data_IF_009197834235
#
_entry.id   IF_009197834235
#
_cell.length_a   1.000
_cell.length_b   1.000
_cell.length_c   1.000
_cell.angle_alpha   90.00
_cell.angle_beta   90.00
_cell.angle_gamma   90.00
#
_symmetry.space_group_name_H-M   'P 1'
#
loop_
_entity.id
_entity.type
_entity.pdbx_description
1 polymer ?
#
# COMPACT_ATOMS: atom_id res chain seq x y z
N UNK A 1 -6.93 -0.64 -4.96
CA UNK A 1 -6.32 -0.23 -6.21
C UNK A 1 -7.17 0.23 -7.25
N UNK A 2 -6.61 0.50 -8.60
CA UNK A 2 -7.62 0.61 -9.39
C UNK A 2 -8.52 -0.54 -10.16
N UNK A 3 -7.63 -1.66 -9.79
CA UNK A 3 -8.21 -2.75 -10.26
C UNK A 3 -9.52 -3.41 -9.48
N UNK A 4 -9.21 -2.83 -8.38
CA UNK A 4 -10.20 -3.14 -7.24
C UNK A 4 -11.71 -2.54 -7.68
N UNK A 5 -11.40 -1.06 -7.80
CA UNK A 5 -12.44 -0.19 -8.03
C UNK A 5 -12.70 -0.59 -9.44
N UNK A 6 -12.38 -1.10 -10.65
CA UNK A 6 -13.12 -1.50 -12.05
C UNK A 6 -13.50 -2.21 -11.82
N UNK A 7 -13.36 -3.69 -10.54
CA UNK A 7 -14.15 -4.70 -10.57
C UNK A 7 -15.09 -4.80 -9.60
N UNK A 8 -15.43 -3.29 -8.95
CA UNK A 8 -16.68 -2.93 -8.01
C UNK A 8 -17.68 -2.18 -8.94
N UNK A 9 -17.37 -1.97 -10.58
CA UNK A 9 -18.02 -0.78 -11.47
C UNK A 9 -17.95 0.31 -10.75
N UNK A 10 -17.09 0.80 -10.04
CA UNK A 10 -17.49 2.24 -9.36
C UNK A 10 -17.40 3.38 -10.50
N UNK A 11 -16.64 2.62 -12.34
CA UNK A 11 -16.65 3.51 -13.25
C UNK A 11 -18.07 3.90 -13.31
N UNK A 12 -19.04 3.37 -13.45
CA UNK A 12 -20.55 3.25 -14.01
C UNK A 12 -20.89 4.49 -13.30
N UNK A 13 -20.82 4.93 -11.96
CA UNK A 13 -21.31 6.11 -11.32
C UNK A 13 -20.13 7.40 -11.36
N UNK A 14 -19.03 7.12 -11.68
CA UNK A 14 -17.72 8.17 -11.85
C UNK A 14 -16.87 7.94 -12.75
N UNK A 15 -16.59 8.74 -13.74
CA UNK A 15 -16.11 8.69 -14.87
C UNK A 15 -14.46 9.61 -14.84
N UNK A 16 -14.38 9.89 -13.55
CA UNK A 16 -13.06 10.45 -13.25
C UNK A 16 -12.02 9.67 -12.37
N UNK A 17 -10.87 9.19 -12.43
CA UNK A 17 -10.06 8.32 -11.41
C UNK A 17 -8.89 9.37 -11.43
N UNK A 18 -8.31 9.02 -9.90
CA UNK A 18 -6.57 8.85 -9.72
C UNK A 18 -6.04 8.29 -9.74
N UNK A 19 -5.12 8.70 -10.99
CA UNK A 19 -3.69 7.03 -10.91
C UNK A 19 -2.67 7.57 -11.88
N UNK A 20 -1.42 7.20 -11.22
CA UNK A 20 -1.04 6.39 -9.88
C UNK A 20 -1.53 7.04 -8.43
N UNK A 21 -1.67 6.22 -7.97
CA UNK A 21 -2.10 6.23 -6.55
C UNK A 21 -1.52 7.30 -5.59
N UNK A 22 -2.03 8.45 -4.98
CA UNK A 22 -0.86 9.07 -4.25
C UNK A 22 -0.71 9.20 -2.99
N UNK A 23 -1.66 7.92 -2.01
CA UNK A 23 -1.70 7.89 -0.63
C UNK A 23 -1.83 6.36 -0.31
N UNK A 24 -1.57 5.45 -1.15
CA UNK A 24 -2.49 3.59 -0.93
C UNK A 24 -1.27 3.18 -1.23
N UNK A 25 -0.56 2.80 -0.49
CA UNK A 25 0.97 1.56 0.14
C UNK A 25 0.83 1.27 1.12
N UNK A 26 -0.52 0.08 1.36
CA UNK A 26 -0.84 -0.90 3.15
C UNK A 26 -0.10 -1.80 2.62
N UNK A 27 0.64 -1.81 4.03
CA UNK A 27 1.62 -2.97 4.24
C UNK A 27 0.98 -3.75 4.66
N UNK A 28 0.33 -4.99 4.08
CA UNK A 28 -0.59 -6.23 4.62
C UNK A 28 0.20 -6.76 5.46
N UNK A 29 -0.19 -7.26 6.79
CA UNK A 29 0.40 -8.08 7.40
C UNK A 29 -0.41 -9.06 8.24
N UNK A 30 0.31 -10.47 8.51
CA UNK A 30 -0.23 -11.28 9.22
C UNK A 30 -0.01 -10.96 10.46
N UNK A 31 -1.22 -11.18 11.50
CA UNK A 31 -0.76 -11.33 12.74
C UNK A 31 -1.19 -12.60 13.65
N UNK A 32 -0.09 -13.16 14.00
CA UNK A 32 -0.50 -14.62 14.76
C UNK A 32 -0.72 -14.35 16.12
N UNK A 33 -1.81 -15.22 16.85
CA UNK A 33 -1.90 -15.23 18.05
C UNK A 33 -0.43 -15.73 18.96
N UNK A 34 0.33 -15.30 19.86
CA UNK A 34 1.62 -15.41 20.22
C UNK A 34 1.10 -16.82 20.81
N UNK A 35 0.73 -17.28 21.62
CA UNK A 35 0.36 -18.72 22.40
C UNK A 35 0.07 -19.54 21.28
N UNK A 36 -0.54 -19.43 20.34
CA UNK A 36 -0.62 -20.36 19.04
C UNK A 36 1.08 -20.44 18.46
N UNK A 37 1.53 -19.20 18.33
CA UNK A 37 2.30 -19.21 17.86
C UNK A 37 3.35 -19.90 18.68
N UNK A 38 3.62 -20.14 19.64
CA UNK A 38 4.35 -20.75 20.64
C UNK A 38 4.47 -22.01 20.53
N UNK A 39 3.48 -22.71 20.23
CA UNK A 39 2.80 -24.07 20.20
C UNK A 39 3.37 -24.36 18.56
N UNK A 40 3.65 -23.70 17.99
CA UNK A 40 4.42 -24.51 16.90
C UNK A 40 5.52 -24.45 16.47
N UNK A 41 5.67 -25.50 15.98
CA UNK A 41 7.31 -26.07 15.88
C UNK A 41 8.44 -25.49 15.16
N UNK A 42 9.37 -25.66 14.95
CA UNK A 42 10.13 -24.57 14.27
C UNK A 42 9.88 -24.65 12.82
N UNK A 43 9.88 -26.16 12.52
CA UNK A 43 9.52 -26.18 10.95
C UNK A 43 7.92 -26.05 10.35
N UNK A 44 7.16 -25.74 11.05
CA UNK A 44 5.39 -25.16 10.89
C UNK A 44 5.94 -23.47 10.65
N UNK A 45 6.64 -23.30 11.96
CA UNK A 45 6.96 -21.21 11.36
C UNK A 45 8.01 -21.16 10.17
N UNK A 46 8.78 -21.97 10.41
CA UNK A 46 9.56 -21.72 9.16
C UNK A 46 8.44 -21.59 7.47
N UNK A 47 8.32 -22.21 7.37
CA UNK A 47 6.58 -22.75 6.47
C UNK A 47 5.24 -22.14 6.08
N UNK A 48 4.76 -21.32 7.41
CA UNK A 48 4.71 -19.60 7.29
C UNK A 48 4.61 -18.84 7.45
N UNK A 49 6.35 -18.66 7.77
CA UNK A 49 7.27 -17.46 6.99
C UNK A 49 7.20 -17.40 5.60
N UNK A 50 7.62 -18.49 5.05
CA UNK A 50 8.20 -18.76 3.43
C UNK A 50 6.31 -18.64 2.80
N UNK A 51 5.64 -18.79 3.28
CA UNK A 51 4.16 -18.79 2.47
C UNK A 51 4.05 -17.73 2.53
N UNK A 52 3.98 -16.54 3.69
CA UNK A 52 3.96 -15.19 3.97
C UNK A 52 4.87 -14.36 2.31
N UNK A 53 6.23 -15.08 2.77
CA UNK A 53 6.69 -13.84 1.90
C UNK A 53 6.46 -14.61 0.25
N UNK A 54 6.31 -15.81 -0.20
CA UNK A 54 5.93 -16.23 -1.61
C UNK A 54 4.65 -14.71 -1.44
N UNK A 55 3.41 -15.15 -0.96
CA UNK A 55 2.41 -15.06 -0.87
C UNK A 55 2.45 -13.18 -1.24
N UNK A 56 3.17 -12.70 -0.42
CA UNK A 56 3.26 -11.38 -1.02
C UNK A 56 4.29 -10.71 -1.73
N UNK A 57 5.18 -11.30 -2.52
CA UNK A 57 5.72 -11.20 -3.61
C UNK A 57 4.33 -11.43 -4.78
N UNK A 58 3.66 -12.36 -4.82
CA UNK A 58 2.74 -13.29 -5.90
C UNK A 58 1.72 -11.75 -5.90
N UNK A 59 0.96 -11.51 -4.80
CA UNK A 59 0.06 -11.07 -4.82
C UNK A 59 0.26 -9.34 -4.97
N UNK A 60 1.43 -8.73 -4.60
CA UNK A 60 2.12 -7.40 -5.56
C UNK A 60 2.17 -7.83 -7.05
N UNK A 61 3.51 -8.58 -7.64
CA UNK A 61 3.30 -8.64 -8.90
C UNK A 61 1.68 -8.75 -9.64
N UNK A 62 0.43 -9.31 -9.13
CA UNK A 62 -0.68 -9.54 -9.59
C UNK A 62 -1.35 -8.35 -9.65
N UNK A 63 -1.22 -7.76 -8.04
CA UNK A 63 -2.11 -6.39 -8.22
C UNK A 63 -1.02 -5.22 -9.42
N UNK A 64 -0.05 -5.55 -9.44
CA UNK A 64 0.47 -4.67 -10.72
C UNK A 64 0.22 -4.75 -11.97
N UNK A 65 0.16 -6.44 -12.44
CA UNK A 65 -0.68 -6.59 -13.79
C UNK A 65 -2.09 -6.16 -14.09
N UNK A 66 -3.19 -6.36 -12.84
CA UNK A 66 -4.62 -6.16 -12.56
C UNK A 66 -4.51 -4.77 -12.73
N UNK A 67 -3.78 -3.60 -12.41
CA UNK A 67 -3.69 -2.43 -12.45
C UNK A 67 -3.85 -2.20 -13.99
N UNK A 68 -2.84 -2.86 -14.64
CA UNK A 68 -2.09 -2.14 -15.82
C UNK A 68 -3.24 -2.65 -16.78
N UNK A 69 -3.88 -3.74 -16.69
CA UNK A 69 -5.17 -4.33 -17.26
C UNK A 69 -6.17 -3.26 -17.25
N UNK A 70 -6.50 -2.61 -15.70
CA UNK A 70 -7.52 -2.26 -15.54
C UNK A 70 -7.41 -0.76 -16.22
N UNK A 71 -6.27 0.04 -16.12
CA UNK A 71 -5.94 1.84 -16.81
C UNK A 71 -6.67 1.13 -18.11
N UNK A 72 -5.90 0.21 -19.30
CA UNK A 72 -6.40 0.07 -20.27
C UNK A 72 -8.35 -0.05 -20.84
N UNK A 73 -8.84 -0.85 -19.91
CA UNK A 73 -10.13 -1.05 -19.92
C UNK A 73 -10.79 0.20 -19.57
N UNK A 74 -10.61 0.89 -18.55
CA UNK A 74 -11.06 2.14 -17.90
C UNK A 74 -11.24 3.12 -19.23
N UNK A 75 -10.13 3.52 -20.13
CA UNK A 75 -9.70 4.23 -20.91
C UNK A 75 -11.33 3.93 -22.16
N UNK A 76 -11.05 2.65 -22.71
CA UNK A 76 -12.22 2.34 -23.33
C UNK A 76 -13.45 2.10 -23.03
N UNK A 77 -13.73 2.97 -21.77
CA UNK A 77 -15.14 3.33 -20.82
C UNK A 77 -15.32 4.20 -20.78
N UNK A 78 -14.27 5.02 -21.47
CA UNK A 78 -14.68 7.13 -21.06
C UNK A 78 -14.38 7.39 -19.89
N UNK A 79 -13.24 6.60 -18.77
CA UNK A 79 -12.67 7.46 -17.27
C UNK A 79 -11.13 7.71 -17.89
N UNK A 80 -11.59 9.23 -17.14
CA UNK A 80 -10.44 10.02 -17.67
C UNK A 80 -9.37 9.30 -16.32
N UNK A 81 -8.08 9.24 -16.04
CA UNK A 81 -7.56 8.94 -15.30
C UNK A 81 -6.43 10.01 -15.24
N UNK A 82 -6.34 10.84 -14.02
CA UNK A 82 -5.89 11.74 -13.41
C UNK A 82 -4.72 11.78 -12.74
N UNK A 83 -3.11 11.97 -13.08
CA UNK A 83 -2.49 11.82 -12.09
C UNK A 83 -2.13 13.17 -11.53
N UNK A 84 -1.85 13.40 -10.27
CA UNK A 84 -1.11 14.48 -9.35
C UNK A 84 0.31 14.85 -10.06
N UNK A 85 0.34 16.38 -10.49
CA UNK A 85 1.73 16.93 -10.63
C UNK A 85 2.83 16.81 -9.56
N UNK A 86 3.93 16.44 -9.51
CA UNK A 86 5.03 16.36 -8.75
C UNK A 86 4.96 17.48 -7.27
N UNK A 87 4.41 18.67 -7.67
CA UNK A 87 4.64 19.60 -6.84
C UNK A 87 3.46 19.57 -6.03
N UNK A 88 2.31 18.97 -5.76
CA UNK A 88 1.11 18.94 -5.47
C UNK A 88 0.90 16.93 -4.62
N UNK A 89 1.83 16.33 -5.30
CA UNK A 89 2.56 15.39 -4.09
C UNK A 89 3.16 15.15 -3.44
N UNK A 90 4.26 16.79 -3.31
CA UNK A 90 5.53 17.47 -2.37
C UNK A 90 4.32 17.85 -1.25
N UNK A 91 3.52 18.71 -2.07
CA UNK A 91 2.41 19.19 -0.30
C UNK A 91 1.78 18.25 -0.20
N UNK A 92 0.84 17.19 -0.80
CA UNK A 92 0.15 16.04 -0.04
C UNK A 92 1.33 14.98 1.03
N UNK A 93 2.53 14.86 0.98
CA UNK A 93 3.48 14.45 1.49
C UNK A 93 3.64 15.04 2.71
N UNK A 94 4.25 16.76 2.40
CA UNK A 94 4.48 17.19 3.83
C UNK A 94 3.15 17.48 4.81
N UNK A 95 2.54 17.29 4.31
CA UNK A 95 1.13 17.26 5.10
C UNK A 95 0.52 16.19 6.11
N UNK A 96 0.90 14.73 5.41
CA UNK A 96 1.30 13.47 5.71
C UNK A 96 2.52 14.00 6.88
N UNK A 97 3.43 13.78 6.20
CA UNK A 97 4.32 13.85 7.79
C UNK A 97 4.27 14.64 8.57
N UNK A 98 3.53 15.54 8.65
CA UNK A 98 3.24 16.78 9.89
C UNK A 98 2.24 15.81 10.64
N UNK A 99 0.96 15.14 9.98
CA UNK A 99 0.12 14.19 10.69
C UNK A 99 1.05 13.01 11.68
N UNK A 100 1.76 12.47 10.54
CA UNK A 100 2.94 11.32 11.32
C UNK A 100 3.57 11.82 13.08
N UNK A 101 3.59 13.28 13.26
CA UNK A 101 4.57 13.85 14.10
C UNK A 101 3.53 13.58 15.05
N UNK A 102 2.35 13.72 14.89
CA UNK A 102 0.83 13.32 15.73
C UNK A 102 1.08 12.07 16.71
N UNK A 103 1.04 10.76 15.49
CA UNK A 103 1.11 9.97 15.93
C UNK A 103 2.13 9.12 17.28
N UNK A 104 3.83 9.77 16.50
CA UNK A 104 4.94 9.69 17.59
C UNK A 104 4.91 9.99 18.93
N UNK A 105 3.84 10.26 19.34
CA UNK A 105 3.50 10.82 20.67
C UNK A 105 2.58 9.64 21.31
N UNK A 106 2.33 8.74 20.55
CA UNK A 106 1.27 7.63 21.04
C UNK A 106 1.91 6.57 21.69
N UNK A 107 2.91 6.12 21.07
CA UNK A 107 4.05 5.50 22.12
C UNK A 107 5.20 4.80 21.39
N UNK A 108 6.28 4.70 22.27
CA UNK A 108 7.68 4.25 21.89
C UNK A 108 7.46 3.68 20.46
N UNK A 109 7.08 2.79 20.05
CA UNK A 109 6.65 1.67 19.33
C UNK A 109 6.70 2.65 17.82
N UNK A 110 5.51 3.56 17.84
CA UNK A 110 4.93 4.42 17.37
C UNK A 110 5.89 5.60 16.39
N UNK A 111 6.57 6.01 17.38
CA UNK A 111 7.82 7.07 17.10
C UNK A 111 8.73 6.16 16.33
N UNK A 112 9.48 4.82 16.83
CA UNK A 112 10.30 4.14 16.45
C UNK A 112 9.63 3.63 14.60
N UNK A 113 8.54 3.29 14.55
CA UNK A 113 8.34 2.79 13.25
C UNK A 113 8.42 4.20 12.20
N UNK A 114 7.51 5.08 12.64
CA UNK A 114 7.73 6.52 11.77
C UNK A 114 9.16 6.79 11.05
N UNK A 115 9.65 6.65 12.40
CA UNK A 115 11.31 7.33 11.84
C UNK A 115 12.16 6.13 10.90
N UNK A 116 11.89 4.71 11.12
CA UNK A 116 12.27 3.64 9.62
C UNK A 116 11.64 3.67 8.72
N UNK A 117 9.86 4.18 8.54
CA UNK A 117 9.42 4.37 7.64
C UNK A 117 9.92 5.64 6.92
N UNK A 118 10.31 7.05 7.46
CA UNK A 118 10.93 7.93 7.21
C UNK A 118 12.22 7.60 6.25
N UNK A 119 12.95 7.46 7.10
CA UNK A 119 14.07 6.91 6.37
C UNK A 119 14.44 5.77 5.74
N UNK A 120 13.46 4.89 5.47
CA UNK A 120 12.95 4.54 4.23
C UNK A 120 12.93 5.36 3.23
N UNK A 121 12.07 6.13 3.36
CA UNK A 121 11.26 6.89 1.86
C UNK A 121 12.70 7.56 1.64
N UNK A 122 13.35 8.19 2.40
CA UNK A 122 14.17 9.20 2.30
C UNK A 122 15.74 8.19 1.41
N UNK A 123 16.12 7.58 2.00
CA UNK A 123 16.77 6.30 1.00
C UNK A 123 16.32 5.72 -0.08
N UNK A 124 14.83 5.77 -0.42
CA UNK A 124 14.67 5.50 -1.91
C UNK A 124 14.32 6.50 -2.92
N UNK A 125 14.54 8.20 -2.48
CA UNK A 125 14.42 8.97 -3.00
C UNK A 125 12.53 9.42 -3.26
N UNK A 126 11.98 9.23 -1.90
CA UNK A 126 10.17 9.23 -1.85
C UNK A 126 10.10 10.66 -1.10
N UNK A 127 11.42 10.81 -0.87
CA UNK A 127 10.89 12.34 0.29
C UNK A 127 12.50 13.15 0.38
#
# INVERSE_FOLDING_TARGET
>A
SLATNTAGGHYEANKYATYPGFHSMPADHLACNSKVWKKLKKHERGAMKAGIEIAGRTITSLVERKNAEAVKKLAGMGVTLHDWAPSERAKFRASALKAWETWKTKSPEAAQLIEMHTAYMKANGIL
#
